data_IF_064172198782
#
_entry.id   IF_064172198782
#
_cell.length_a   1.000
_cell.length_b   1.000
_cell.length_c   1.000
_cell.angle_alpha   90.00
_cell.angle_beta   90.00
_cell.angle_gamma   90.00
#
_symmetry.space_group_name_H-M   'P 1'
#
loop_
_entity.id
_entity.type
_entity.pdbx_description
1 polymer ?
#
# COMPACT_ATOMS: atom_id res chain seq x y z
N UNK A 1 40.46 67.04 -33.71
CA UNK A 1 38.91 66.37 -34.05
C UNK A 1 38.48 65.06 -33.28
N UNK A 2 37.15 65.14 -32.83
CA UNK A 2 36.72 64.00 -32.96
C UNK A 2 36.76 62.85 -33.98
N UNK A 3 37.00 61.30 -32.81
CA UNK A 3 36.49 59.89 -33.39
C UNK A 3 37.50 58.61 -32.56
N UNK A 4 36.87 57.83 -32.85
CA UNK A 4 35.62 57.43 -31.91
C UNK A 4 35.93 56.08 -30.72
N UNK A 5 35.04 56.55 -29.55
CA UNK A 5 35.23 55.07 -28.43
C UNK A 5 34.82 53.88 -28.71
N UNK A 6 35.61 53.09 -29.10
CA UNK A 6 35.34 51.60 -29.06
C UNK A 6 35.16 51.11 -27.50
N UNK A 7 33.71 50.57 -27.45
CA UNK A 7 33.76 49.98 -25.66
C UNK A 7 34.23 48.63 -25.68
N UNK A 8 35.15 48.49 -25.16
CA UNK A 8 35.90 46.70 -24.79
C UNK A 8 34.78 46.15 -24.13
N UNK A 9 34.05 45.06 -24.60
CA UNK A 9 33.26 44.35 -23.84
C UNK A 9 34.02 43.38 -22.48
N UNK A 10 33.71 43.69 -21.48
CA UNK A 10 34.29 42.99 -20.63
C UNK A 10 33.39 41.68 -20.34
N UNK A 11 33.59 40.39 -20.54
CA UNK A 11 33.01 39.39 -20.25
C UNK A 11 33.52 38.91 -18.79
N UNK A 12 32.78 38.98 -18.11
CA UNK A 12 32.74 38.42 -16.16
C UNK A 12 32.28 37.23 -16.63
N UNK A 13 33.44 36.12 -16.27
CA UNK A 13 33.11 34.16 -15.98
C UNK A 13 32.67 34.56 -14.84
N UNK A 14 31.51 34.31 -14.13
CA UNK A 14 31.00 33.96 -13.05
C UNK A 14 31.33 32.45 -12.67
N UNK A 15 31.95 31.89 -11.79
CA UNK A 15 32.21 30.94 -11.35
C UNK A 15 31.31 30.21 -10.56
N UNK A 16 29.96 30.16 -10.48
CA UNK A 16 29.14 29.53 -9.25
C UNK A 16 29.96 28.25 -8.90
N UNK A 17 30.48 28.82 -7.94
CA UNK A 17 30.86 26.89 -6.82
C UNK A 17 29.65 26.19 -6.45
N UNK A 18 28.52 25.44 -6.77
CA UNK A 18 28.33 24.63 -6.44
C UNK A 18 28.60 23.98 -5.11
N UNK A 19 28.15 24.64 -4.00
CA UNK A 19 28.31 23.61 -3.15
C UNK A 19 27.34 22.90 -2.38
N UNK A 20 28.21 21.55 -2.65
CA UNK A 20 26.87 20.22 -2.95
C UNK A 20 26.93 19.98 -0.94
N UNK A 21 25.96 20.28 -0.52
CA UNK A 21 26.22 19.85 0.78
C UNK A 21 25.23 18.83 0.81
N UNK A 22 26.50 17.93 0.88
CA UNK A 22 26.18 16.22 1.23
C UNK A 22 25.21 16.04 2.89
N UNK A 23 23.91 15.97 2.90
CA UNK A 23 22.85 15.83 3.50
C UNK A 23 23.30 14.43 4.32
N UNK A 24 24.03 13.72 4.67
CA UNK A 24 24.31 12.52 5.34
C UNK A 24 23.24 12.22 5.75
N UNK A 25 22.41 11.02 5.62
CA UNK A 25 21.55 10.51 5.88
C UNK A 25 21.35 10.33 7.33
N UNK A 26 20.69 10.65 8.79
CA UNK A 26 21.03 10.38 9.85
C UNK A 26 21.15 8.85 10.10
N UNK A 27 21.75 7.93 9.94
CA UNK A 27 22.13 6.83 10.03
C UNK A 27 22.37 6.03 11.34
N UNK A 28 21.18 6.55 12.13
CA UNK A 28 21.12 5.94 13.61
C UNK A 28 19.85 4.61 13.28
N UNK A 29 20.67 3.63 12.66
CA UNK A 29 20.18 2.40 12.64
C UNK A 29 20.13 1.85 14.40
N UNK A 30 18.89 2.44 14.84
CA UNK A 30 18.58 2.33 16.26
C UNK A 30 18.27 0.64 16.12
N UNK A 31 18.15 -0.11 17.35
CA UNK A 31 18.65 -1.49 17.78
C UNK A 31 17.33 -2.34 17.08
N UNK A 32 17.19 -3.38 16.33
CA UNK A 32 16.38 -3.96 15.49
C UNK A 32 15.62 -4.24 17.02
N UNK A 33 13.97 -4.52 17.05
CA UNK A 33 13.01 -4.29 17.86
C UNK A 33 12.70 -6.13 17.73
N UNK A 34 13.03 -6.90 16.61
CA UNK A 34 12.46 -7.83 16.28
C UNK A 34 13.79 -8.54 16.60
N UNK A 35 12.99 -9.85 17.65
CA UNK A 35 14.40 -11.03 18.18
C UNK A 35 14.10 -12.02 17.32
N UNK A 36 15.18 -13.10 16.43
CA UNK A 36 15.32 -14.35 16.15
C UNK A 36 14.21 -15.32 16.69
N UNK A 37 14.10 -15.37 18.21
CA UNK A 37 13.74 -15.95 19.13
C UNK A 37 11.54 -15.96 18.95
N UNK A 38 11.24 -14.45 18.88
CA UNK A 38 9.78 -13.98 19.11
C UNK A 38 9.08 -14.83 18.17
N UNK A 39 9.73 -15.23 17.12
CA UNK A 39 8.91 -15.98 15.86
C UNK A 39 8.14 -17.23 15.95
N UNK A 40 6.92 -17.21 16.20
CA UNK A 40 5.87 -18.39 16.13
C UNK A 40 5.06 -18.34 14.75
N UNK A 41 4.96 -19.75 14.67
CA UNK A 41 4.01 -20.09 13.38
C UNK A 41 2.83 -20.11 13.83
N UNK A 42 1.73 -19.25 12.82
CA UNK A 42 0.05 -19.09 13.41
C UNK A 42 -0.50 -19.37 12.16
N UNK A 43 -1.55 -19.94 12.22
CA UNK A 43 -2.95 -19.78 10.99
C UNK A 43 -4.25 -19.30 11.81
N UNK A 44 -4.99 -18.61 11.06
CA UNK A 44 -6.24 -18.36 11.98
C UNK A 44 -7.04 -19.53 11.71
N UNK A 45 -7.05 -20.52 10.80
CA UNK A 45 -7.31 -22.13 10.57
C UNK A 45 -6.38 -23.09 10.45
N UNK A 46 -6.79 -24.16 11.39
CA UNK A 46 -5.89 -24.91 11.22
C UNK A 46 -5.84 -25.75 9.78
N UNK A 47 -6.88 -25.95 9.21
CA UNK A 47 -7.09 -26.58 7.87
C UNK A 47 -6.81 -25.99 6.81
N UNK A 48 -5.45 -24.55 7.16
CA UNK A 48 -5.17 -24.07 5.67
C UNK A 48 -4.05 -23.80 6.21
N UNK A 49 -3.69 -23.47 7.31
CA UNK A 49 -2.11 -23.35 7.46
C UNK A 49 -0.70 -23.67 6.82
N UNK A 50 0.05 -22.79 6.58
CA UNK A 50 1.52 -23.07 5.52
C UNK A 50 2.12 -24.16 6.24
N UNK A 51 2.77 -25.06 5.73
CA UNK A 51 3.96 -25.69 6.59
C UNK A 51 5.19 -24.66 6.90
N UNK A 52 5.60 -24.17 8.13
CA UNK A 52 6.17 -23.52 8.51
C UNK A 52 7.70 -23.99 9.54
N UNK A 53 8.68 -23.85 8.35
CA UNK A 53 9.97 -24.09 8.51
C UNK A 53 11.23 -22.83 9.20
N UNK A 54 11.73 -22.97 10.47
CA UNK A 54 12.33 -21.82 11.33
C UNK A 54 13.97 -22.41 11.19
N UNK A 55 14.80 -21.58 10.52
CA UNK A 55 16.40 -21.88 10.51
C UNK A 55 17.04 -20.53 11.09
N UNK A 56 17.81 -20.19 12.39
CA UNK A 56 18.55 -20.01 13.13
C UNK A 56 20.12 -20.01 13.37
N UNK A 57 20.77 -19.49 12.56
CA UNK A 57 22.03 -19.18 12.38
C UNK A 57 23.09 -18.17 12.35
N UNK A 58 23.20 -17.86 13.95
CA UNK A 58 23.97 -16.53 14.62
C UNK A 58 23.36 -15.26 14.38
N UNK A 59 23.27 -14.73 12.93
CA UNK A 59 22.56 -13.09 12.98
C UNK A 59 21.69 -13.40 11.54
N UNK A 60 21.60 -14.95 11.18
CA UNK A 60 20.91 -15.62 10.18
C UNK A 60 19.71 -16.08 10.20
N UNK A 61 18.51 -15.32 10.43
CA UNK A 61 16.97 -15.65 10.59
C UNK A 61 16.61 -16.29 9.40
N UNK A 62 15.96 -17.52 8.73
CA UNK A 62 15.30 -17.57 7.58
C UNK A 62 14.20 -18.65 8.33
N UNK A 63 12.84 -17.78 7.83
CA UNK A 63 11.19 -18.13 7.88
C UNK A 63 10.51 -18.61 7.26
N UNK A 64 10.40 -19.75 6.76
CA UNK A 64 10.39 -20.37 5.28
C UNK A 64 8.84 -20.70 5.26
N UNK A 65 7.86 -20.43 4.87
CA UNK A 65 6.30 -20.58 4.44
C UNK A 65 6.23 -21.45 3.00
N UNK A 66 5.25 -22.84 3.37
CA UNK A 66 5.38 -23.61 2.24
C UNK A 66 3.56 -23.98 2.00
N UNK A 67 2.72 -23.70 0.97
CA UNK A 67 1.16 -23.77 0.41
C UNK A 67 1.36 -25.58 1.05
N UNK A 68 2.39 -26.61 0.24
CA UNK A 68 1.97 -27.92 -0.03
C UNK A 68 1.17 -28.66 -0.95
N UNK A 69 0.78 -27.45 -2.20
CA UNK A 69 -0.22 -28.18 -2.62
C UNK A 69 -1.87 -27.52 -2.07
N UNK A 70 -1.78 -26.82 -1.14
CA UNK A 70 -3.24 -25.89 -0.26
C UNK A 70 -3.71 -24.45 -1.24
N UNK A 71 -4.16 -24.77 -1.88
CA UNK A 71 -4.79 -23.68 -2.81
C UNK A 71 -5.05 -22.22 -2.07
N UNK A 72 -5.71 -22.13 -0.99
CA UNK A 72 -6.06 -21.39 0.15
C UNK A 72 -5.61 -21.44 1.43
N UNK A 73 -4.05 -21.90 1.51
CA UNK A 73 -3.17 -21.10 2.16
C UNK A 73 -3.35 -20.06 2.78
N UNK A 74 -3.44 -19.76 4.07
CA UNK A 74 -3.25 -18.34 4.93
C UNK A 74 -2.79 -19.22 6.37
N UNK A 75 -1.71 -17.89 6.43
CA UNK A 75 -1.11 -17.81 7.44
C UNK A 75 0.54 -17.61 7.43
N UNK A 76 1.32 -17.86 8.70
CA UNK A 76 2.46 -17.35 8.42
C UNK A 76 3.53 -17.45 9.92
N UNK A 77 4.63 -16.04 9.94
CA UNK A 77 5.02 -16.42 11.16
C UNK A 77 4.71 -14.94 11.39
N UNK A 78 4.51 -14.80 13.19
CA UNK A 78 4.04 -13.48 13.97
C UNK A 78 5.43 -13.47 14.79
N UNK A 79 5.49 -12.26 15.20
CA UNK A 79 6.69 -12.00 16.33
C UNK A 79 6.08 -10.87 16.76
N UNK A 80 6.03 -10.66 18.26
CA UNK A 80 5.41 -9.44 19.27
C UNK A 80 6.35 -9.08 20.00
N UNK A 81 6.39 -7.92 19.86
CA UNK A 81 7.21 -6.66 20.11
C UNK A 81 6.79 -5.89 21.05
N UNK A 82 7.34 -5.59 22.55
CA UNK A 82 7.30 -4.53 23.38
C UNK A 82 7.95 -3.53 22.94
N UNK A 83 7.09 -2.39 23.88
CA UNK A 83 8.06 -1.59 24.29
C UNK A 83 7.97 -0.14 23.42
N UNK A 84 6.77 -0.79 22.75
CA UNK A 84 6.51 0.86 21.28
C UNK A 84 5.73 1.80 21.93
N UNK A 85 6.68 2.95 21.65
CA UNK A 85 5.83 4.00 21.76
C UNK A 85 5.12 4.63 20.99
N UNK A 86 3.81 4.64 21.37
CA UNK A 86 2.52 4.87 20.61
C UNK A 86 3.14 6.87 20.07
N UNK A 87 2.56 7.09 18.92
CA UNK A 87 2.83 8.03 17.93
C UNK A 87 4.53 7.92 17.32
N UNK A 88 5.18 7.63 17.99
CA UNK A 88 6.37 7.89 17.08
C UNK A 88 6.34 6.44 15.63
N UNK A 89 7.56 6.91 14.71
CA UNK A 89 7.15 6.37 13.73
C UNK A 89 8.71 5.21 13.99
N UNK A 90 8.62 4.04 12.95
CA UNK A 90 9.07 2.73 13.00
C UNK A 90 9.08 2.38 11.21
N UNK A 91 10.68 2.14 11.07
CA UNK A 91 11.31 1.62 9.74
C UNK A 91 10.58 0.06 9.68
N UNK A 92 10.33 -0.88 9.51
CA UNK A 92 10.01 -2.45 8.97
C UNK A 92 10.67 -2.45 7.63
N UNK A 93 11.56 -3.76 7.72
CA UNK A 93 12.17 -4.05 6.55
C UNK A 93 12.14 -5.35 6.52
N UNK A 94 11.70 -6.32 5.76
CA UNK A 94 11.82 -7.88 5.26
C UNK A 94 11.92 -7.96 3.68
N UNK A 95 13.02 -8.74 3.97
CA UNK A 95 13.31 -9.51 2.20
C UNK A 95 12.50 -10.94 2.24
N UNK A 96 12.23 -11.31 1.40
CA UNK A 96 11.49 -12.78 0.73
C UNK A 96 11.69 -13.07 -0.56
N UNK A 97 12.08 -14.43 -0.57
CA UNK A 97 12.54 -15.15 -1.54
C UNK A 97 11.54 -15.97 -1.82
N UNK A 98 10.16 -15.34 -2.47
CA UNK A 98 9.29 -15.93 -3.74
C UNK A 98 10.13 -17.27 -4.33
N UNK A 99 9.00 -18.45 -4.17
CA UNK A 99 9.36 -19.44 -4.91
C UNK A 99 7.86 -19.87 -5.29
N UNK A 100 7.33 -19.61 -6.49
CA UNK A 100 6.44 -21.14 -7.67
C UNK A 100 5.01 -19.64 -6.86
N UNK A 101 5.06 -18.15 -6.93
CA UNK A 101 3.87 -17.86 -6.47
C UNK A 101 3.37 -16.85 -7.74
N UNK A 102 1.93 -16.43 -8.26
CA UNK A 102 1.84 -16.32 -9.27
C UNK A 102 1.06 -14.59 -9.00
N UNK A 103 1.12 -14.39 -7.92
CA UNK A 103 0.95 -12.50 -7.58
C UNK A 103 1.43 -12.83 -6.34
N UNK A 104 2.78 -12.01 -6.39
CA UNK A 104 3.18 -11.49 -5.23
C UNK A 104 2.58 -10.73 -4.62
N UNK A 105 2.17 -10.04 -4.98
CA UNK A 105 0.81 -8.86 -4.37
C UNK A 105 -0.38 -9.13 -3.42
N UNK A 106 -0.66 -10.46 -4.08
CA UNK A 106 -1.97 -11.26 -3.44
C UNK A 106 -1.55 -12.15 -2.52
N UNK A 107 -0.23 -12.53 -2.91
CA UNK A 107 -0.35 -13.85 -1.63
C UNK A 107 1.34 -13.24 -1.04
N UNK A 108 1.40 -12.42 -1.09
CA UNK A 108 2.96 -11.95 0.07
C UNK A 108 2.32 -10.86 0.74
N UNK A 109 2.27 -11.06 2.42
CA UNK A 109 1.65 -9.47 2.72
C UNK A 109 2.40 -9.26 4.43
N UNK A 110 2.97 -7.99 4.93
CA UNK A 110 3.14 -8.34 5.78
C UNK A 110 2.60 -6.74 6.59
N UNK A 111 2.15 -7.41 8.06
CA UNK A 111 1.38 -6.69 8.96
C UNK A 111 1.54 -6.72 10.15
N UNK A 112 1.43 -5.34 10.45
CA UNK A 112 1.52 -4.45 12.13
C UNK A 112 0.56 -4.60 12.71
N UNK A 113 0.30 -5.43 13.48
CA UNK A 113 -0.69 -5.52 13.96
C UNK A 113 -0.49 -4.82 15.47
N UNK A 114 -1.09 -3.71 15.82
CA UNK A 114 -0.80 -3.03 17.06
C UNK A 114 -2.19 -3.27 18.40
N UNK A 115 -1.07 -3.16 19.47
CA UNK A 115 -1.90 -3.52 20.62
C UNK A 115 -1.07 -2.33 22.09
N UNK A 116 -2.36 -2.36 22.18
CA UNK A 116 -2.83 -0.67 23.39
C UNK A 116 -3.85 -0.64 23.77
N UNK A 117 -4.06 0.42 24.65
CA UNK A 117 -5.48 0.52 24.84
C UNK A 117 -5.75 1.67 23.65
N UNK A 118 -6.97 1.49 23.14
CA UNK A 118 -7.22 2.32 22.09
C UNK A 118 -8.89 2.37 22.21
N UNK A 119 -9.51 1.25 22.82
CA UNK A 119 -11.13 1.69 23.34
C UNK A 119 -12.00 1.21 22.07
N UNK A 120 -11.40 0.07 21.08
CA UNK A 120 -11.69 -0.31 20.12
C UNK A 120 -10.46 -0.85 19.50
N UNK A 121 -11.38 -1.12 17.79
CA UNK A 121 -10.24 -1.60 16.74
C UNK A 121 -9.56 -0.80 16.71
N UNK A 122 -8.00 -1.06 15.86
CA UNK A 122 -7.58 -0.20 15.33
C UNK A 122 -7.05 -1.30 13.83
N UNK A 123 -6.76 -0.95 12.75
CA UNK A 123 -6.46 -1.25 11.90
C UNK A 123 -5.21 -1.26 11.66
N UNK A 124 -4.54 -3.01 11.13
CA UNK A 124 -3.55 -2.84 11.00
C UNK A 124 -2.75 -2.05 10.25
N UNK A 125 -1.36 -1.62 10.38
CA UNK A 125 -0.65 -1.53 9.48
C UNK A 125 0.07 -2.39 8.22
N UNK A 126 -0.30 -1.74 7.19
CA UNK A 126 -0.20 -3.18 6.15
C UNK A 126 1.26 -2.94 5.20
N UNK A 127 2.22 -3.38 5.31
CA UNK A 127 3.30 -3.81 4.25
C UNK A 127 2.93 -4.57 3.16
N UNK A 128 2.52 -4.02 1.97
CA UNK A 128 2.05 -4.88 0.80
C UNK A 128 3.45 -4.15 -0.37
N UNK A 129 3.65 -2.74 -0.54
CA UNK A 129 4.58 -2.24 -1.04
C UNK A 129 6.27 -2.74 -1.17
N UNK A 130 6.66 -3.64 -2.35
CA UNK A 130 8.16 -4.38 -2.27
C UNK A 130 8.76 -3.92 -3.71
N UNK A 131 10.00 -3.95 -4.01
CA UNK A 131 10.49 -3.93 -4.94
C UNK A 131 11.69 -4.79 -4.47
N UNK A 132 12.47 -4.83 -6.07
CA UNK A 132 13.70 -5.68 -6.06
C UNK A 132 14.51 -5.79 -5.06
N UNK A 133 15.19 -6.85 -4.79
CA UNK A 133 16.05 -6.91 -3.76
C UNK A 133 17.88 -6.96 -4.18
N UNK A 134 18.19 -5.93 -3.87
CA UNK A 134 19.69 -5.86 -4.75
C UNK A 134 20.61 -6.44 -3.90
N UNK A 135 20.53 -7.48 -2.89
CA UNK A 135 20.92 -8.51 -2.51
C UNK A 135 21.75 -9.65 -3.76
N UNK A 136 22.26 -10.75 -3.62
CA UNK A 136 23.15 -11.47 -4.42
C UNK A 136 22.04 -12.71 -4.14
N UNK A 137 21.48 -12.99 -3.31
CA UNK A 137 20.19 -13.89 -3.65
C UNK A 137 19.24 -13.68 -3.92
N UNK A 138 19.09 -12.13 -4.26
CA UNK A 138 17.50 -11.84 -4.97
C UNK A 138 16.31 -11.46 -4.35
N UNK A 139 15.05 -11.64 -4.79
CA UNK A 139 13.85 -11.77 -4.13
C UNK A 139 13.46 -10.32 -4.06
N UNK A 140 12.89 -9.90 -3.44
CA UNK A 140 11.90 -9.34 -3.00
C UNK A 140 12.24 -8.52 -1.44
N UNK A 141 12.13 -7.23 -1.57
CA UNK A 141 12.35 -6.06 -0.16
C UNK A 141 11.16 -5.77 0.23
N UNK A 142 10.35 -5.63 1.28
CA UNK A 142 9.32 -4.40 1.79
C UNK A 142 10.06 -4.03 2.64
N UNK A 143 10.41 -2.69 2.24
CA UNK A 143 10.66 -1.28 3.34
C UNK A 143 9.32 -0.19 3.48
N UNK A 144 8.80 -0.11 4.55
CA UNK A 144 8.11 0.98 4.95
C UNK A 144 8.20 1.65 6.16
N UNK A 145 8.07 2.73 6.20
CA UNK A 145 8.02 3.88 7.79
C UNK A 145 6.38 3.85 7.94
N UNK A 146 6.24 3.18 9.53
CA UNK A 146 4.56 3.21 9.71
C UNK A 146 4.34 4.28 10.75
N UNK A 147 3.31 4.53 11.16
CA UNK A 147 3.62 5.91 12.67
C UNK A 147 2.86 4.79 13.57
N UNK A 148 3.01 4.22 14.62
CA UNK A 148 2.50 4.20 15.81
C UNK A 148 1.36 4.28 16.13
N UNK A 149 -0.11 3.98 16.15
CA UNK A 149 -1.16 4.27 16.56
C UNK A 149 -0.81 5.30 18.51
N UNK A 150 -1.22 6.28 18.64
CA UNK A 150 -0.86 7.37 19.72
C UNK A 150 -0.81 6.45 21.37
N UNK A 151 -1.80 5.40 21.40
CA UNK A 151 -2.09 4.37 22.47
C UNK A 151 -1.25 2.67 22.41
N UNK A 152 -0.46 2.74 21.38
CA UNK A 152 0.44 1.50 21.62
C UNK A 152 1.22 1.28 22.43
N UNK A 153 1.48 -0.08 22.18
CA UNK A 153 2.47 -0.48 23.32
C UNK A 153 3.24 -1.46 23.45
N UNK A 154 2.82 -2.30 22.05
CA UNK A 154 3.35 -3.14 21.21
C UNK A 154 2.82 -3.77 19.95
N UNK A 155 3.56 -4.28 19.21
CA UNK A 155 3.07 -4.51 17.67
C UNK A 155 3.17 -6.44 17.93
N UNK A 156 2.28 -6.85 16.65
CA UNK A 156 2.55 -8.34 16.68
C UNK A 156 2.97 -7.94 14.99
N UNK A 157 4.19 -8.26 14.53
CA UNK A 157 4.62 -8.49 13.27
C UNK A 157 4.59 -9.58 12.62
N UNK A 158 3.97 -9.47 11.47
CA UNK A 158 3.37 -10.71 10.63
C UNK A 158 3.62 -10.80 9.38
N UNK A 159 4.30 -11.97 8.97
CA UNK A 159 4.72 -12.03 7.87
C UNK A 159 3.70 -13.33 7.34
N UNK A 160 3.05 -13.25 5.97
CA UNK A 160 2.08 -13.82 5.70
C UNK A 160 2.23 -14.18 4.03
N UNK A 161 2.09 -16.04 4.09
CA UNK A 161 1.88 -16.61 2.43
C UNK A 161 0.25 -16.82 2.84
N UNK A 162 -0.19 -16.41 1.41
CA UNK A 162 -1.72 -16.49 1.41
C UNK A 162 -1.79 -17.13 -0.20
N UNK A 163 -3.78 -17.79 -0.55
CA UNK A 163 -3.71 -18.01 -1.75
C UNK A 163 -2.56 -18.67 -2.69
N UNK A 164 -2.06 -19.14 -2.20
CA UNK A 164 -1.06 -19.55 -3.75
C UNK A 164 -1.10 -21.10 -3.39
N UNK A 165 -1.43 -21.68 -4.20
CA UNK A 165 -1.64 -23.19 -4.37
C UNK A 165 -0.24 -23.98 -4.19
N UNK A 166 1.10 -23.59 -5.00
CA UNK A 166 2.11 -24.18 -5.11
C UNK A 166 3.17 -23.04 -4.39
N UNK A 167 2.87 -21.69 -4.17
CA UNK A 167 3.93 -21.41 -3.34
C UNK A 167 4.55 -21.71 -2.19
N UNK A 168 5.82 -21.27 -2.26
CA UNK A 168 6.77 -20.94 -0.97
C UNK A 168 7.32 -19.41 -1.04
N UNK A 169 7.54 -19.25 0.34
CA UNK A 169 8.62 -18.16 0.36
C UNK A 169 9.91 -18.30 1.70
N UNK A 170 10.45 -17.67 1.20
CA UNK A 170 11.85 -17.96 2.69
C UNK A 170 11.97 -16.21 2.83
N UNK A 171 11.36 -15.95 4.44
CA UNK A 171 11.40 -14.59 4.45
C UNK A 171 12.81 -14.47 5.65
N UNK A 172 13.48 -13.28 5.39
CA UNK A 172 15.18 -12.84 6.24
C UNK A 172 15.22 -11.57 6.25
N UNK A 173 15.85 -11.20 7.40
CA UNK A 173 16.66 -10.14 7.40
C UNK A 173 15.50 -9.08 7.64
N UNK A 174 14.39 -9.61 8.67
CA UNK A 174 13.53 -9.30 9.18
C UNK A 174 13.82 -8.18 10.54
N UNK A 175 13.55 -6.43 9.99
CA UNK A 175 13.62 -5.49 11.17
C UNK A 175 12.52 -4.70 11.40
N UNK A 176 12.62 -4.12 12.55
CA UNK A 176 11.62 -3.59 13.18
C UNK A 176 12.54 -2.39 14.08
N UNK A 177 12.89 -1.34 13.25
CA UNK A 177 13.61 -0.04 14.24
C UNK A 177 13.00 1.34 14.32
N UNK A 178 13.29 1.56 15.51
CA UNK A 178 12.55 3.79 15.19
C UNK A 178 13.48 3.99 14.15
N UNK A 179 12.07 4.82 13.89
CA UNK A 179 12.30 5.81 12.55
C UNK A 179 12.32 7.36 12.69
N UNK A 180 13.15 8.26 11.99
CA UNK A 180 12.45 9.74 12.08
C UNK A 180 10.58 9.99 11.18
N UNK A 181 10.19 10.44 11.57
CA UNK A 181 8.74 11.12 10.77
C UNK A 181 9.73 11.22 9.36
N UNK A 182 8.17 10.42 8.26
CA UNK A 182 8.96 10.28 6.77
C UNK A 182 8.58 11.98 6.63
N UNK A 183 9.57 12.80 5.35
CA UNK A 183 8.81 14.07 4.76
C UNK A 183 7.69 13.78 4.54
N UNK A 184 6.76 15.22 4.87
CA UNK A 184 5.60 15.57 4.55
C UNK A 184 5.06 15.52 3.43
N UNK A 185 4.38 15.15 2.67
CA UNK A 185 3.48 15.02 1.30
C UNK A 185 1.95 15.39 1.65
N UNK A 186 1.77 16.12 1.07
CA UNK A 186 0.39 17.13 1.56
C UNK A 186 -0.40 16.42 0.57
N UNK A 187 -1.70 15.65 0.64
CA UNK A 187 -2.71 15.55 -0.64
C UNK A 187 -4.07 15.89 0.18
N UNK A 188 -4.90 16.41 -0.55
CA UNK A 188 -6.05 17.16 -0.37
C UNK A 188 -7.02 15.37 -0.74
N UNK A 189 -7.87 14.81 0.49
CA UNK A 189 -8.59 13.81 0.09
C UNK A 189 -9.74 14.15 0.47
N UNK A 190 -10.61 13.80 -0.94
CA UNK A 190 -12.35 13.51 -0.31
C UNK A 190 -12.71 12.58 -0.33
N UNK A 191 -12.92 12.25 0.84
CA UNK A 191 -14.23 11.08 0.80
C UNK A 191 -15.75 11.06 0.77
N UNK A 192 -16.22 10.48 -0.63
CA UNK A 192 -17.27 11.07 -0.68
C UNK A 192 -18.51 9.85 -0.23
N UNK A 193 -19.09 10.09 0.86
CA UNK A 193 -20.22 9.30 1.41
C UNK A 193 -21.51 9.59 0.36
N UNK A 194 -21.95 9.29 -0.36
CA UNK A 194 -23.55 9.01 -1.31
C UNK A 194 -23.78 7.98 -1.72
N UNK A 195 -25.33 7.92 -1.09
CA UNK A 195 -26.38 6.75 -1.66
C UNK A 195 -27.26 7.30 -2.46
N UNK A 196 -26.89 7.14 -3.80
CA UNK A 196 -28.20 7.24 -4.87
C UNK A 196 -29.61 6.88 -4.57
N UNK A 197 -30.40 7.88 -5.01
CA UNK A 197 -31.65 7.10 -4.62
C UNK A 197 -32.71 7.29 -6.00
N UNK A 198 -33.67 6.35 -5.86
CA UNK A 198 -34.83 6.09 -6.91
C UNK A 198 -34.33 5.76 -8.49
N UNK A 199 -32.68 5.23 -8.25
CA UNK A 199 -32.48 5.03 -9.44
C UNK A 199 -32.90 3.62 -9.76
N UNK A 200 -33.63 3.04 -11.47
CA UNK A 200 -34.06 2.19 -11.90
C UNK A 200 -33.03 1.03 -12.43
N UNK A 201 -31.53 1.29 -12.37
CA UNK A 201 -30.57 0.24 -12.48
C UNK A 201 -29.33 0.71 -12.24
N UNK A 202 -28.21 0.14 -12.42
CA UNK A 202 -27.35 0.83 -12.21
C UNK A 202 -26.45 2.02 -12.72
N UNK A 203 -26.65 2.25 -13.69
CA UNK A 203 -26.39 3.29 -14.77
C UNK A 203 -26.79 4.24 -14.32
N UNK A 204 -27.92 4.48 -14.26
CA UNK A 204 -29.11 5.64 -13.57
C UNK A 204 -28.03 6.07 -12.26
N UNK A 205 -27.79 5.00 -11.71
CA UNK A 205 -27.75 5.02 -9.82
C UNK A 205 -25.84 5.62 -9.83
N UNK A 206 -24.81 4.94 -10.89
CA UNK A 206 -23.93 5.61 -11.10
C UNK A 206 -23.54 6.92 -11.81
N UNK A 207 -24.61 7.65 -12.44
CA UNK A 207 -24.79 8.63 -12.81
C UNK A 207 -25.32 9.96 -12.12
N UNK A 208 -26.19 9.59 -10.83
CA UNK A 208 -25.90 10.30 -9.33
C UNK A 208 -24.88 10.35 -8.78
N UNK A 209 -24.07 9.18 -8.74
CA UNK A 209 -22.74 9.19 -8.15
C UNK A 209 -21.69 10.17 -8.91
N UNK A 210 -21.32 10.05 -10.29
CA UNK A 210 -20.60 10.93 -11.08
C UNK A 210 -21.05 12.51 -11.04
N UNK A 211 -22.44 12.60 -11.10
CA UNK A 211 -22.40 14.32 -10.87
C UNK A 211 -22.04 14.89 -9.02
N UNK A 212 -22.32 13.60 -7.89
CA UNK A 212 -22.32 14.23 -7.23
C UNK A 212 -20.47 14.67 -6.68
N UNK A 213 -19.76 13.32 -7.34
CA UNK A 213 -18.26 13.31 -7.32
C UNK A 213 -18.04 14.57 -8.40
N UNK A 214 -18.52 15.13 -9.26
CA UNK A 214 -18.30 16.05 -10.09
C UNK A 214 -18.04 17.51 -9.15
N UNK A 215 -19.08 17.55 -8.69
CA UNK A 215 -19.79 18.40 -7.39
C UNK A 215 -18.64 18.89 -6.44
N UNK A 216 -17.83 18.09 -5.88
CA UNK A 216 -17.21 17.51 -4.69
C UNK A 216 -15.51 17.75 -5.30
N UNK A 217 -15.64 17.51 -6.39
CA UNK A 217 -14.28 17.91 -6.74
C UNK A 217 -14.36 19.21 -7.82
N UNK A 218 -15.04 19.58 -7.94
CA UNK A 218 -15.31 21.36 -8.26
C UNK A 218 -14.88 22.27 -7.23
N UNK A 219 -15.57 22.10 -5.68
CA UNK A 219 -15.85 22.43 -4.83
C UNK A 219 -14.55 22.41 -4.43
N UNK A 220 -13.92 21.72 -3.48
CA UNK A 220 -12.94 21.09 -3.03
C UNK A 220 -11.52 21.30 -3.86
N UNK A 221 -11.21 20.66 -4.91
CA UNK A 221 -10.54 20.59 -5.86
C UNK A 221 -9.54 19.58 -5.26
N UNK A 222 -9.94 18.14 -4.75
CA UNK A 222 -8.83 17.61 -3.90
C UNK A 222 -7.91 16.56 -4.91
N UNK A 223 -6.90 16.63 -4.52
CA UNK A 223 -6.18 15.22 -5.28
C UNK A 223 -6.52 14.36 -5.59
N UNK A 224 -7.36 13.40 -4.54
CA UNK A 224 -7.87 12.10 -4.43
C UNK A 224 -8.99 12.23 -4.10
N UNK A 225 -10.54 12.03 -4.81
CA UNK A 225 -11.33 11.39 -4.49
C UNK A 225 -11.69 9.81 -4.46
N UNK A 226 -12.54 9.30 -2.73
CA UNK A 226 -12.69 7.94 -2.94
C UNK A 226 -13.97 7.89 -2.65
N UNK A 227 -14.60 7.32 -3.42
CA UNK A 227 -15.59 6.95 -3.43
C UNK A 227 -16.33 5.62 -3.12
N UNK A 228 -17.75 5.38 -3.40
CA UNK A 228 -18.37 3.67 -2.45
C UNK A 228 -18.04 2.87 -2.75
N UNK A 229 -18.50 1.43 -2.60
CA UNK A 229 -17.90 0.38 -2.93
C UNK A 229 -19.31 -0.09 -4.21
N UNK A 230 -19.00 -0.71 -4.93
CA UNK A 230 -19.71 -1.05 -5.89
C UNK A 230 -20.52 0.07 -6.29
N UNK A 231 -20.25 1.38 -6.98
CA UNK A 231 -20.41 2.30 -7.57
C UNK A 231 -21.50 2.36 -8.70
N UNK A 232 -21.33 1.33 -9.40
CA UNK A 232 -22.69 0.95 -10.63
C UNK A 232 -23.54 -0.01 -9.99
N UNK A 233 -23.73 0.05 -8.86
CA UNK A 233 -24.88 -1.24 -7.84
C UNK A 233 -25.41 -0.10 -6.93
N UNK A 234 -24.86 0.16 -6.33
CA UNK A 234 -25.05 1.13 -4.49
C UNK A 234 -26.45 1.51 -4.71
N UNK A 235 -27.69 1.16 -4.51
CA UNK A 235 -28.82 2.14 -4.27
C UNK A 235 -29.54 1.64 -5.20
N UNK A 236 -29.36 0.88 -6.77
CA UNK A 236 -29.79 0.27 -7.64
C UNK A 236 -31.03 -0.53 -6.98
N UNK A 237 -32.06 -1.10 -8.05
CA UNK A 237 -32.65 -2.08 -7.83
C UNK A 237 -32.03 -3.21 -9.02
N UNK A 238 -32.31 -4.16 -8.65
CA UNK A 238 -31.99 -6.00 -9.46
C UNK A 238 -30.57 -6.51 -8.96
N UNK A 239 -30.41 -7.49 -9.93
CA UNK A 239 -29.19 -8.22 -9.67
C UNK A 239 -27.62 -7.62 -9.54
N UNK A 240 -26.66 -8.11 -9.25
CA UNK A 240 -25.64 -8.11 -9.10
C UNK A 240 -25.20 -8.37 -10.85
N UNK A 241 -25.04 -9.32 -11.54
CA UNK A 241 -25.20 -9.88 -12.37
C UNK A 241 -25.70 -8.67 -13.40
N UNK A 242 -26.75 -8.18 -13.45
CA UNK A 242 -27.17 -6.73 -14.42
C UNK A 242 -26.32 -5.86 -14.69
N UNK A 243 -26.09 -5.58 -13.69
CA UNK A 243 -25.11 -3.85 -12.99
C UNK A 243 -23.45 -4.73 -13.37
N UNK A 244 -23.35 -5.47 -13.95
CA UNK A 244 -21.72 -5.58 -13.57
C UNK A 244 -20.64 -6.06 -15.20
N UNK A 245 -20.25 -4.87 -15.20
CA UNK A 245 -19.62 -3.82 -16.34
C UNK A 245 -18.17 -4.28 -16.46
N UNK A 246 -17.67 -4.53 -17.51
CA UNK A 246 -16.02 -4.90 -17.70
C UNK A 246 -15.16 -4.11 -17.15
N UNK A 247 -13.61 -4.24 -17.08
CA UNK A 247 -12.64 -3.09 -16.87
C UNK A 247 -11.40 -2.93 -17.82
N UNK A 248 -11.62 -2.28 -18.64
CA UNK A 248 -12.31 -0.85 -18.98
C UNK A 248 -13.52 -0.84 -19.17
N UNK A 249 -14.76 0.05 -19.33
CA UNK A 249 -15.94 0.04 -19.58
C UNK A 249 -16.15 1.61 -19.10
N UNK A 250 -17.67 1.40 -19.62
CA UNK A 250 -19.03 2.63 -18.86
C UNK A 250 -18.33 3.28 -17.85
N UNK A 251 -18.56 2.94 -16.47
CA UNK A 251 -18.06 3.66 -15.27
C UNK A 251 -16.70 3.87 -15.32
N UNK A 252 -15.58 3.19 -15.77
CA UNK A 252 -14.09 3.71 -15.51
C UNK A 252 -13.83 4.73 -16.66
N UNK A 253 -14.85 4.66 -18.04
CA UNK A 253 -14.35 5.92 -18.74
C UNK A 253 -14.96 7.24 -18.43
N UNK A 254 -16.64 6.92 -18.12
CA UNK A 254 -16.41 8.67 -17.10
C UNK A 254 -15.82 8.84 -16.12
N UNK A 255 -15.51 7.72 -15.14
CA UNK A 255 -14.58 8.64 -14.11
C UNK A 255 -13.24 8.74 -14.51
N UNK A 256 -12.41 8.58 -15.73
CA UNK A 256 -11.10 8.47 -16.28
C UNK A 256 -11.22 10.10 -16.81
N UNK A 257 -12.48 10.38 -17.20
CA UNK A 257 -12.92 12.27 -18.09
C UNK A 257 -13.21 12.63 -16.98
N UNK A 258 -13.71 12.80 -15.53
CA UNK A 258 -13.85 13.16 -14.46
C UNK A 258 -12.51 13.92 -13.87
N UNK A 259 -11.43 12.51 -13.49
CA UNK A 259 -10.29 12.46 -13.43
C UNK A 259 -9.26 13.38 -13.93
N UNK A 260 -9.56 12.92 -15.61
CA UNK A 260 -8.49 14.25 -16.60
C UNK A 260 -9.21 15.70 -16.43
N UNK A 261 -10.40 15.96 -15.80
CA UNK A 261 -11.24 17.49 -15.89
C UNK A 261 -10.62 18.11 -14.65
N UNK A 262 -10.41 17.47 -13.43
CA UNK A 262 -10.39 17.73 -12.26
C UNK A 262 -8.88 17.69 -11.38
N UNK A 263 -8.17 16.74 -12.87
CA UNK A 263 -6.33 16.71 -12.31
C UNK A 263 -6.32 15.98 -11.24
N UNK A 264 -7.46 14.95 -10.80
CA UNK A 264 -7.27 14.25 -9.79
C UNK A 264 -7.57 12.82 -10.00
N UNK A 265 -6.78 12.18 -8.98
CA UNK A 265 -7.42 10.55 -9.11
C UNK A 265 -8.49 10.10 -8.45
N UNK A 266 -9.09 9.32 -8.90
CA UNK A 266 -10.71 8.57 -8.59
C UNK A 266 -10.54 7.28 -8.10
N UNK A 267 -10.87 6.95 -6.74
CA UNK A 267 -10.33 5.72 -5.99
C UNK A 267 -12.14 5.33 -5.97
N UNK A 268 -12.27 4.15 -6.09
CA UNK A 268 -14.11 3.36 -6.13
C UNK A 268 -13.70 1.55 -6.28
N UNK A 269 -15.08 1.41 -5.80
CA UNK A 269 -14.98 -0.28 -6.20
C UNK A 269 -15.94 -0.18 -7.20
N UNK A 270 -16.14 -0.77 -8.24
CA UNK A 270 -16.91 -1.53 -9.30
C UNK A 270 -17.37 -3.18 -8.93
N UNK A 271 -18.67 -3.00 -9.71
CA UNK A 271 -19.03 -4.62 -9.85
C UNK A 271 -18.54 -5.37 -11.45
N UNK A 272 -17.19 -5.90 -11.33
CA UNK A 272 -16.54 -5.84 -13.04
C UNK A 272 -16.77 -7.31 -13.24
N UNK A 273 -17.33 -7.18 -14.57
CA UNK A 273 -17.86 -8.38 -15.03
C UNK A 273 -16.31 -9.48 -16.13
N UNK A 274 -15.92 -10.32 -15.51
CA UNK A 274 -14.88 -10.65 -16.07
C UNK A 274 -15.29 -12.29 -17.04
N UNK A 275 -15.84 -12.35 -18.36
CA UNK A 275 -16.66 -13.33 -19.15
C UNK A 275 -17.95 -13.33 -18.30
N UNK A 276 -18.02 -15.30 -17.57
CA UNK A 276 -19.19 -15.44 -16.89
C UNK A 276 -19.19 -14.97 -15.62
N UNK A 277 -17.41 -14.43 -14.56
CA UNK A 277 -17.00 -14.34 -13.30
C UNK A 277 -17.76 -13.01 -13.50
N UNK A 278 -17.89 -12.78 -11.68
CA UNK A 278 -18.71 -11.24 -11.61
C UNK A 278 -17.48 -10.95 -10.69
N UNK A 279 -17.22 -9.54 -10.36
CA UNK A 279 -15.94 -9.70 -8.56
C UNK A 279 -16.41 -8.27 -8.06
N UNK A 280 -15.69 -7.93 -7.27
CA UNK A 280 -16.00 -6.58 -6.76
C UNK A 280 -14.70 -6.31 -6.59
N UNK A 281 -14.42 -5.34 -7.60
CA UNK A 281 -13.47 -4.83 -7.82
C UNK A 281 -12.80 -3.46 -7.13
N UNK A 282 -11.52 -2.98 -6.88
CA UNK A 282 -10.88 -1.84 -6.58
C UNK A 282 -10.54 -1.65 -7.70
N UNK A 283 -10.55 0.06 -7.80
CA UNK A 283 -10.00 0.39 -9.22
C UNK A 283 -9.08 2.24 -8.62
N UNK A 284 -8.25 2.53 -9.29
CA UNK A 284 -7.74 3.94 -9.30
C UNK A 284 -7.30 4.17 -10.81
N UNK A 285 -7.97 5.49 -11.13
CA UNK A 285 -7.97 6.21 -12.20
C UNK A 285 -7.36 7.71 -11.89
N UNK A 286 -6.50 7.93 -13.21
CA UNK A 286 -5.90 9.66 -12.95
C UNK A 286 -6.08 9.93 -14.50
#
# INVERSE_FOLDING_TARGET
MVGPKGRIMRVLTLLLAAASTLFAAPSSAGDNLVSPSCWEAFAPRPANSPMSEKSVQADDTRLTLASRGQRFVYGGWRCRVEGIDGGRYYQLRAQALPEKIESLRESLTVLLRWKGDFGGEVAPSYVWDFRPSERSEGGILFDRSVQAPAKARAVEVELILQWSKAGRVTWQQVSLTAAPPPATRTARVAAVWFRPRGAKNGAESFAQVAAYADTVAAQHKPDVVVLGEMINHAGSPGSLDADAEPIPGPTTGQLGDLARRHSAYFAFSILERSGTDIFNTGVLID
#
